data_IF_794399032779
#
_entry.id   IF_794399032779
#
_cell.length_a   1.000
_cell.length_b   1.000
_cell.length_c   1.000
_cell.angle_alpha   90.00
_cell.angle_beta   90.00
_cell.angle_gamma   90.00
#
_symmetry.space_group_name_H-M   'P 1'
#
loop_
_entity.id
_entity.type
_entity.pdbx_description
1 polymer ?
#
# COMPACT_ATOMS: atom_id res chain seq x y z
N UNK A 1 9.22 -22.61 -12.60
CA UNK A 1 8.07 -21.36 -12.34
C UNK A 1 8.71 -20.99 -11.06
N UNK A 2 9.03 -19.78 -11.59
CA UNK A 2 9.41 -18.44 -10.05
C UNK A 2 7.87 -18.13 -10.21
N UNK A 3 7.45 -18.35 -8.30
CA UNK A 3 6.51 -17.40 -8.05
C UNK A 3 6.47 -16.16 -7.65
N UNK A 4 6.80 -15.27 -8.87
CA UNK A 4 7.06 -13.98 -8.28
C UNK A 4 5.85 -13.60 -7.44
N UNK A 5 6.61 -13.28 -5.97
CA UNK A 5 5.58 -13.00 -5.22
C UNK A 5 5.59 -11.46 -4.87
N UNK A 6 4.26 -11.03 -5.80
CA UNK A 6 4.84 -9.03 -6.03
C UNK A 6 4.11 -8.59 -4.98
N UNK A 7 4.50 -7.80 -4.96
CA UNK A 7 3.80 -6.77 -3.15
C UNK A 7 2.48 -6.12 -3.79
N UNK A 8 1.95 -6.64 -2.96
CA UNK A 8 0.28 -6.22 -2.74
C UNK A 8 -0.06 -4.75 -1.57
N UNK A 9 -0.60 -3.74 -1.85
CA UNK A 9 -1.10 -2.94 -0.95
C UNK A 9 -1.41 -3.22 0.66
N UNK A 10 -2.02 -4.56 0.83
CA UNK A 10 -2.64 -5.55 1.77
C UNK A 10 -1.36 -5.23 2.54
N UNK A 11 0.01 -5.60 2.34
CA UNK A 11 0.99 -5.77 3.08
C UNK A 11 1.62 -4.99 3.97
N UNK A 12 1.15 -3.54 3.75
CA UNK A 12 1.49 -2.47 4.84
C UNK A 12 0.79 -2.50 5.77
N UNK A 13 0.23 -3.48 5.49
CA UNK A 13 -1.07 -3.42 6.99
C UNK A 13 -0.09 -4.32 8.15
N UNK A 14 0.71 -5.20 8.18
CA UNK A 14 1.80 -5.64 8.97
C UNK A 14 3.85 -5.58 8.98
N UNK A 15 3.28 -4.14 7.41
CA UNK A 15 5.09 -4.03 7.76
C UNK A 15 4.99 -2.80 8.73
N UNK A 16 6.47 -2.93 9.44
CA UNK A 16 6.72 -1.86 10.89
C UNK A 16 8.16 -1.53 10.60
N UNK A 17 9.08 -0.53 10.88
CA UNK A 17 10.08 -0.40 10.87
C UNK A 17 10.72 -1.07 11.48
N UNK A 18 11.93 -1.87 11.20
CA UNK A 18 12.31 -2.63 11.78
C UNK A 18 13.16 -2.13 12.95
N UNK A 19 13.80 -0.75 12.92
CA UNK A 19 14.31 0.16 14.36
C UNK A 19 13.90 0.64 15.37
N UNK A 20 12.63 0.92 15.21
CA UNK A 20 11.99 1.25 16.20
C UNK A 20 10.08 0.82 16.34
N UNK A 21 9.95 -0.18 15.32
CA UNK A 21 8.96 -0.94 15.96
C UNK A 21 7.62 -0.17 15.50
N UNK A 22 8.10 1.20 14.60
CA UNK A 22 7.02 1.78 14.30
C UNK A 22 5.72 1.39 13.16
N UNK A 23 4.59 1.67 13.57
CA UNK A 23 3.76 0.84 12.67
C UNK A 23 2.66 2.28 12.68
N UNK A 24 1.86 2.67 11.50
CA UNK A 24 2.06 1.83 10.06
C UNK A 24 3.26 2.77 9.59
N UNK A 25 3.67 2.69 8.44
CA UNK A 25 4.78 2.71 8.06
C UNK A 25 3.66 4.01 6.67
N UNK A 26 4.84 5.69 6.37
CA UNK A 26 4.30 6.13 4.88
C UNK A 26 4.76 4.95 3.88
N UNK A 27 3.84 4.76 2.91
CA UNK A 27 3.97 4.54 1.73
C UNK A 27 4.07 5.22 1.03
N UNK A 28 5.08 5.55 -0.09
CA UNK A 28 5.00 6.20 -1.49
C UNK A 28 5.37 5.21 -2.44
N UNK A 29 4.12 5.67 -3.73
CA UNK A 29 4.26 4.70 -4.86
C UNK A 29 4.59 5.47 -5.93
N UNK A 30 5.61 4.54 -6.44
CA UNK A 30 6.25 5.10 -7.69
C UNK A 30 5.82 4.65 -9.11
N UNK A 31 5.57 3.33 -9.22
CA UNK A 31 5.48 2.48 -10.18
C UNK A 31 4.94 1.11 -9.45
N UNK A 32 3.63 0.80 -10.37
CA UNK A 32 3.13 -0.48 -10.84
C UNK A 32 3.49 -1.51 -11.28
N UNK A 33 3.57 -3.01 -11.39
CA UNK A 33 3.74 -4.01 -12.25
C UNK A 33 2.47 -4.56 -12.15
N UNK A 34 1.32 -4.20 -12.04
CA UNK A 34 0.09 -4.11 -12.30
C UNK A 34 -0.01 -3.51 -13.96
N UNK A 35 -0.55 -4.17 -14.83
CA UNK A 35 -0.63 -2.93 -16.10
C UNK A 35 -1.65 -2.21 -16.38
N UNK A 36 -1.38 -0.98 -16.71
CA UNK A 36 -1.93 -0.23 -16.60
C UNK A 36 -3.66 -0.88 -17.68
N UNK A 37 -3.99 -1.57 -18.23
CA UNK A 37 -4.78 -1.87 -19.16
C UNK A 37 -5.57 -2.67 -17.97
N UNK A 38 -4.82 -3.78 -17.26
CA UNK A 38 -5.51 -4.23 -15.52
C UNK A 38 -5.85 -3.32 -15.13
N UNK A 39 -5.06 -1.92 -14.80
CA UNK A 39 -5.74 -1.50 -13.85
C UNK A 39 -6.85 -0.86 -14.00
N UNK A 40 -7.09 -0.34 -15.45
CA UNK A 40 -8.35 -0.10 -15.96
C UNK A 40 -9.34 -1.19 -15.82
N UNK A 41 -9.27 -2.53 -15.05
CA UNK A 41 -10.03 -3.27 -15.71
C UNK A 41 -10.70 -3.12 -13.92
N UNK A 42 -9.74 -3.27 -13.37
CA UNK A 42 -9.60 -3.80 -11.53
C UNK A 42 -10.70 -2.36 -10.91
N UNK A 43 -10.18 -0.97 -12.25
CA UNK A 43 -11.20 -0.02 -11.53
C UNK A 43 -12.08 0.21 -12.17
N UNK A 44 -12.39 -0.27 -13.50
CA UNK A 44 -14.10 -0.18 -14.39
C UNK A 44 -14.83 -1.01 -13.41
N UNK A 45 -14.67 -2.47 -12.72
CA UNK A 45 -14.93 -3.17 -12.58
C UNK A 45 -15.63 -2.94 -10.63
N UNK A 46 -15.17 -2.01 -10.13
CA UNK A 46 -15.15 -1.85 -8.76
C UNK A 46 -16.37 -0.97 -8.34
N UNK A 47 -17.05 -2.39 -7.29
CA UNK A 47 -18.08 -1.79 -6.94
C UNK A 47 -18.45 -2.20 -7.72
N UNK A 48 -18.93 -2.51 -8.68
CA UNK A 48 -20.22 -3.24 -10.11
C UNK A 48 -20.17 -5.02 -9.53
N UNK A 49 -19.50 -5.43 -9.29
CA UNK A 49 -19.19 -6.71 -9.37
C UNK A 49 -19.01 -7.51 -7.93
N UNK A 50 -19.84 -7.48 -6.77
CA UNK A 50 -19.73 -7.87 -5.67
C UNK A 50 -20.03 -9.44 -5.29
N UNK A 51 -20.06 -9.96 -6.58
CA UNK A 51 -20.25 -11.52 -6.22
C UNK A 51 -19.64 -12.88 -6.90
N UNK A 52 -18.44 -11.96 -7.23
CA UNK A 52 -17.23 -12.74 -7.85
C UNK A 52 -16.25 -13.33 -6.53
N UNK A 53 -16.20 -12.71 -5.72
CA UNK A 53 -15.23 -12.69 -4.46
C UNK A 53 -15.78 -13.26 -3.37
N UNK A 54 -16.80 -14.03 -3.02
CA UNK A 54 -17.35 -14.25 -1.79
C UNK A 54 -16.68 -14.42 -0.58
N UNK A 55 -15.58 -15.57 -0.68
CA UNK A 55 -14.83 -16.01 -0.08
C UNK A 55 -13.81 -14.91 0.66
N UNK A 56 -13.13 -14.38 -0.24
CA UNK A 56 -12.31 -13.26 0.17
C UNK A 56 -13.04 -12.27 0.96
N UNK A 57 -14.32 -11.67 0.45
CA UNK A 57 -14.85 -10.77 1.40
C UNK A 57 -15.28 -10.87 2.45
N UNK A 58 -15.64 -12.26 2.71
CA UNK A 58 -15.97 -13.06 4.17
C UNK A 58 -14.35 -12.82 5.24
N UNK A 59 -13.10 -13.32 4.32
CA UNK A 59 -12.46 -12.78 5.04
C UNK A 59 -11.39 -11.32 5.56
N UNK A 60 -11.67 -10.61 4.28
CA UNK A 60 -11.43 -9.23 3.94
C UNK A 60 -12.30 -8.69 5.44
N UNK A 61 -13.67 -8.88 5.39
CA UNK A 61 -14.01 -7.98 6.31
C UNK A 61 -14.09 -8.35 8.11
N UNK A 62 -13.64 -9.67 8.35
CA UNK A 62 -13.02 -10.54 9.16
C UNK A 62 -11.70 -9.40 9.46
N UNK A 63 -11.07 -9.40 8.84
CA UNK A 63 -9.44 -8.23 8.82
C UNK A 63 -10.04 -7.04 9.09
N UNK A 64 -10.91 -6.38 8.79
CA UNK A 64 -11.35 -4.95 8.96
C UNK A 64 -12.01 -5.37 10.54
N UNK A 65 -12.26 -5.86 10.82
CA UNK A 65 -13.25 -6.07 12.11
C UNK A 65 -12.29 -6.41 13.13
N UNK A 66 -11.56 -7.70 13.26
CA UNK A 66 -10.40 -7.81 14.11
C UNK A 66 -9.35 -6.86 14.18
N UNK A 67 -9.07 -5.69 13.50
CA UNK A 67 -7.81 -4.94 13.21
C UNK A 67 -6.63 -4.96 12.49
N UNK A 68 -6.71 -6.19 11.82
CA UNK A 68 -5.91 -6.87 11.09
C UNK A 68 -5.58 -5.60 9.94
N UNK A 69 -6.46 -5.60 9.53
CA UNK A 69 -6.26 -4.05 8.33
C UNK A 69 -6.73 -3.11 9.26
N UNK A 70 -5.91 -2.09 8.74
CA UNK A 70 -5.79 -0.90 9.66
C UNK A 70 -6.17 0.33 9.01
N UNK A 71 -6.95 0.84 8.90
CA UNK A 71 -7.47 2.08 8.23
C UNK A 71 -6.44 3.03 8.20
N UNK A 72 -5.62 3.53 9.03
CA UNK A 72 -4.56 4.08 9.14
C UNK A 72 -3.32 3.76 8.32
N UNK A 73 -3.26 2.61 8.13
CA UNK A 73 -2.02 2.02 7.32
C UNK A 73 -2.21 2.25 6.14
N UNK A 74 -3.63 2.16 5.70
CA UNK A 74 -4.13 2.59 4.13
C UNK A 74 -4.24 4.01 3.81
N UNK A 75 -4.70 4.90 4.70
CA UNK A 75 -4.74 6.37 4.84
C UNK A 75 -2.91 6.77 4.44
N UNK A 76 -1.75 5.96 5.27
CA UNK A 76 -0.56 6.08 5.05
C UNK A 76 -0.08 5.64 3.63
N UNK A 77 -1.03 5.77 2.41
CA UNK A 77 -0.34 5.62 1.24
C UNK A 77 -0.69 6.57 0.43
N UNK A 78 0.41 7.07 -0.11
CA UNK A 78 0.43 8.17 -1.15
C UNK A 78 1.21 7.39 -3.03
N UNK A 79 0.20 7.50 -3.28
CA UNK A 79 0.22 6.75 -4.46
C UNK A 79 1.38 8.38 -5.67
N UNK A 80 2.31 8.47 -5.69
CA UNK A 80 2.91 9.17 -6.81
C UNK A 80 3.25 8.84 -8.09
N UNK A 81 2.35 7.79 -8.55
CA UNK A 81 2.53 6.56 -9.75
C UNK A 81 1.41 7.91 -11.15
N UNK A 82 1.95 7.71 -11.92
CA UNK A 82 1.28 8.17 -12.97
C UNK A 82 -0.01 7.74 -13.71
N UNK A 83 -0.32 6.32 -12.74
CA UNK A 83 -1.79 5.86 -13.27
C UNK A 83 -2.88 6.62 -12.71
N UNK A 84 -3.60 6.51 -13.59
CA UNK A 84 -5.21 7.60 -13.11
C UNK A 84 -6.33 6.38 -12.59
N UNK A 85 -5.85 5.01 -13.03
CA UNK A 85 -6.80 4.51 -12.16
C UNK A 85 -6.46 3.57 -11.24
N UNK A 86 -5.17 3.88 -10.61
CA UNK A 86 -4.92 3.41 -8.86
C UNK A 86 -5.21 4.89 -7.97
N UNK A 87 -4.91 6.35 -9.01
CA UNK A 87 -5.69 7.27 -8.09
C UNK A 87 -7.00 7.02 -8.10
N UNK A 88 -7.59 6.98 -8.66
CA UNK A 88 -8.85 7.40 -8.78
C UNK A 88 -9.37 6.01 -7.83
N UNK A 89 -9.10 4.40 -7.47
CA UNK A 89 -8.94 3.64 -6.95
C UNK A 89 -8.87 3.91 -5.51
N UNK A 90 -7.29 4.57 -5.50
CA UNK A 90 -7.22 4.67 -4.13
C UNK A 90 -8.18 5.70 -3.35
N UNK A 91 -9.00 6.65 -4.54
CA UNK A 91 -9.39 8.06 -3.94
C UNK A 91 -11.25 6.91 -3.45
N UNK A 92 -11.79 6.40 -4.17
CA UNK A 92 -12.56 5.49 -3.51
C UNK A 92 -12.53 4.61 -2.45
N UNK A 93 -11.18 3.82 -1.77
CA UNK A 93 -11.04 3.51 -0.92
C UNK A 93 -11.30 4.59 -0.04
N UNK A 94 -10.59 5.35 0.00
CA UNK A 94 -10.60 6.49 0.96
C UNK A 94 -11.82 6.68 1.61
N UNK A 95 -12.49 6.83 0.59
CA UNK A 95 -14.18 7.72 0.79
C UNK A 95 -14.86 6.26 1.63
N UNK A 96 -14.98 5.01 1.20
CA UNK A 96 -15.33 3.74 1.61
C UNK A 96 -14.63 3.88 3.41
N UNK A 97 -13.33 4.37 3.71
CA UNK A 97 -12.72 4.48 5.14
C UNK A 97 -13.44 5.12 5.75
N UNK A 98 -13.66 6.72 5.21
CA UNK A 98 -14.30 7.73 5.90
C UNK A 98 -15.84 7.16 6.14
N UNK A 99 -16.51 6.56 4.95
CA UNK A 99 -17.68 6.25 5.88
C UNK A 99 -17.47 5.03 7.22
N UNK A 100 -16.93 3.99 7.14
CA UNK A 100 -16.62 3.19 8.00
C UNK A 100 -15.74 3.89 9.67
N UNK A 101 -15.50 4.85 9.38
CA UNK A 101 -14.99 5.79 10.78
C UNK A 101 -15.93 6.27 11.59
N UNK A 102 -17.74 6.17 10.85
CA UNK A 102 -18.39 6.48 11.52
C UNK A 102 -19.60 5.46 12.15
N UNK A 103 -19.28 4.53 11.66
CA UNK A 103 -19.67 2.97 12.07
C UNK A 103 -19.22 2.50 13.63
N UNK A 104 -20.02 2.03 14.66
CA UNK A 104 -19.47 1.74 15.75
C UNK A 104 -20.29 0.53 15.57
N UNK A 105 -19.13 -0.83 15.96
CA UNK A 105 -19.43 -2.28 16.60
C UNK A 105 -19.95 -2.92 15.38
N UNK A 106 -19.65 -2.87 13.99
CA UNK A 106 -19.80 -3.96 13.07
C UNK A 106 -19.68 -4.98 12.96
N UNK A 107 -20.25 -6.31 12.79
CA UNK A 107 -19.82 -7.60 12.83
C UNK A 107 -19.54 -8.22 11.27
N UNK A 108 -18.59 -8.79 11.04
CA UNK A 108 -17.96 -9.17 9.47
C UNK A 108 -19.17 -9.15 8.70
N UNK A 109 -20.22 -9.93 9.26
CA UNK A 109 -21.32 -9.96 8.35
C UNK A 109 -22.32 -8.91 7.70
N UNK A 110 -22.41 -7.90 8.96
CA UNK A 110 -23.22 -6.90 9.12
C UNK A 110 -22.49 -5.95 7.90
N UNK A 111 -20.84 -5.94 8.28
CA UNK A 111 -20.19 -4.58 7.21
C UNK A 111 -20.24 -5.30 5.45
N UNK A 112 -19.97 -6.53 5.32
CA UNK A 112 -20.79 -7.24 4.02
C UNK A 112 -22.18 -7.41 3.27
N UNK A 113 -22.92 -7.19 4.19
CA UNK A 113 -24.42 -6.71 4.10
C UNK A 113 -24.54 -5.58 4.08
N UNK A 114 -24.57 -4.54 4.72
CA UNK A 114 -24.32 -3.15 4.30
C UNK A 114 -23.37 -2.60 3.38
N UNK A 115 -22.52 -3.00 3.29
CA UNK A 115 -21.56 -2.21 2.04
C UNK A 115 -20.41 -3.20 1.09
N UNK A 116 -21.45 -3.90 0.78
CA UNK A 116 -20.71 -4.65 -0.49
C UNK A 116 -19.70 -4.09 -1.25
N UNK A 117 -20.74 -3.22 -1.92
CA UNK A 117 -19.28 -2.08 -2.91
C UNK A 117 -18.40 -1.71 -2.41
N UNK A 118 -18.05 -1.38 -1.44
CA UNK A 118 -16.91 -0.75 -0.07
C UNK A 118 -15.34 -1.84 -0.12
N UNK A 119 -16.52 -3.05 0.38
CA UNK A 119 -15.76 -4.22 0.38
C UNK A 119 -14.98 -4.85 -0.90
N UNK A 120 -15.64 -4.90 -1.68
CA UNK A 120 -15.08 -4.88 -2.95
C UNK A 120 -14.37 -4.07 -3.61
N UNK A 121 -14.10 -2.34 -3.36
CA UNK A 121 -13.46 -1.63 -4.25
C UNK A 121 -12.16 -1.76 -3.14
N UNK A 122 -12.36 -1.79 -1.91
CA UNK A 122 -11.27 -2.25 -0.70
C UNK A 122 -10.62 -3.33 -1.32
N UNK A 123 -11.05 -4.67 -1.55
CA UNK A 123 -10.49 -5.82 -2.11
C UNK A 123 -9.52 -6.18 -3.17
N UNK A 124 -10.05 -4.69 -3.97
CA UNK A 124 -9.55 -5.33 -5.14
C UNK A 124 -8.11 -4.03 -5.47
N UNK A 125 -8.34 -2.89 -4.30
CA UNK A 125 -7.23 -2.17 -4.60
C UNK A 125 -6.16 -2.74 -3.67
N UNK A 126 -6.20 -3.53 -2.14
CA UNK A 126 -5.38 -3.83 -1.72
C UNK A 126 -4.59 -5.22 -1.99
N UNK A 127 -5.46 -6.32 -2.79
CA UNK A 127 -5.54 -8.01 -3.51
C UNK A 127 -4.81 -7.61 -4.54
N UNK A 128 -5.48 -6.95 -5.63
CA UNK A 128 -5.43 -7.28 -7.05
C UNK A 128 -4.08 -6.38 -7.90
N UNK A 129 -3.76 -5.17 -7.15
CA UNK A 129 -2.64 -4.40 -7.62
C UNK A 129 -1.60 -4.70 -7.19
N UNK A 130 -0.84 -4.58 -7.92
CA UNK A 130 0.99 -5.10 -7.47
C UNK A 130 2.00 -3.96 -7.56
N UNK A 131 2.81 -4.06 -6.71
CA UNK A 131 3.58 -2.47 -6.36
C UNK A 131 4.76 -3.09 -6.93
N UNK A 132 5.66 -2.71 -7.98
CA UNK A 132 7.12 -2.99 -8.39
C UNK A 132 8.12 -2.23 -7.80
N UNK A 133 7.47 -0.93 -7.56
CA UNK A 133 8.69 0.08 -7.13
C UNK A 133 7.67 0.70 -6.28
N UNK A 134 8.69 1.95 -4.94
CA UNK A 134 8.16 2.80 -4.42
C UNK A 134 8.82 2.95 -3.14
N UNK A 135 8.89 3.54 -2.22
CA UNK A 135 9.45 4.01 -0.49
C UNK A 135 8.58 3.77 0.35
N UNK A 136 9.12 3.07 1.59
CA UNK A 136 8.67 3.22 2.90
C UNK A 136 9.45 4.25 3.76
N UNK A 137 8.92 5.29 4.67
CA UNK A 137 9.48 6.24 5.46
C UNK A 137 8.46 5.67 7.20
N UNK A 138 9.53 5.35 7.77
CA UNK A 138 8.99 5.26 9.20
C UNK A 138 9.12 7.39 9.98
N UNK A 139 7.71 7.86 10.35
CA UNK A 139 7.50 9.24 10.27
C UNK A 139 8.38 9.34 12.02
N UNK A 140 8.72 8.11 12.16
CA UNK A 140 9.17 8.17 13.95
C UNK A 140 10.99 8.96 13.94
N UNK A 141 11.44 7.78 13.38
CA UNK A 141 12.94 8.37 13.05
C UNK A 141 13.63 8.22 12.06
N UNK A 142 13.04 8.77 11.05
CA UNK A 142 12.78 9.24 9.24
C UNK A 142 13.17 8.35 8.88
N UNK A 143 13.55 7.14 8.93
CA UNK A 143 14.37 6.20 7.94
C UNK A 143 13.30 5.50 6.92
N UNK A 144 14.10 5.44 5.60
CA UNK A 144 13.14 5.16 4.60
C UNK A 144 13.84 3.87 4.00
N UNK A 145 13.32 3.10 3.42
CA UNK A 145 13.36 1.45 3.08
C UNK A 145 12.94 1.33 1.69
N UNK A 146 13.96 1.20 0.33
CA UNK A 146 13.40 1.12 -0.89
C UNK A 146 12.36 -0.31 -0.87
N UNK A 147 11.98 0.21 -1.72
CA UNK A 147 10.95 -1.16 -2.41
C UNK A 147 11.28 -1.51 -4.26
N UNK A 148 11.53 -2.62 -4.48
CA UNK A 148 11.72 -2.98 -5.82
C UNK A 148 13.15 -2.30 -6.18
N UNK A 149 14.58 -2.16 -5.28
CA UNK A 149 15.15 -1.31 -5.94
C UNK A 149 16.45 -2.72 -5.95
N UNK A 150 16.59 -3.51 -5.70
CA UNK A 150 17.61 -4.90 -6.01
C UNK A 150 16.28 -6.24 -6.34
N UNK A 151 15.67 -6.02 -5.89
CA UNK A 151 14.41 -7.22 -6.67
C UNK A 151 13.16 -6.67 -6.45
N UNK A 152 12.10 -6.85 -8.29
CA UNK A 152 11.12 -6.14 -8.38
C UNK A 152 10.05 -6.70 -6.93
N UNK A 153 9.25 -5.64 -6.61
CA UNK A 153 7.95 -5.71 -5.84
C UNK A 153 8.89 -6.39 -4.20
N UNK A 154 10.15 -6.32 -3.82
CA UNK A 154 10.30 -6.84 -2.44
C UNK A 154 11.01 -5.28 -1.88
N UNK A 155 9.93 -4.94 -0.73
CA UNK A 155 10.80 -4.56 0.60
C UNK A 155 12.38 -4.51 1.48
N UNK A 156 13.03 -4.01 1.16
CA UNK A 156 14.12 -3.46 1.83
C UNK A 156 14.27 -3.22 3.16
N UNK A 157 13.98 -4.04 4.02
CA UNK A 157 13.93 -3.70 5.40
C UNK A 157 15.25 -4.11 6.20
N UNK A 158 16.27 -3.44 5.39
CA UNK A 158 17.44 -4.14 6.20
C UNK A 158 18.05 -2.87 7.69
N UNK A 159 18.85 -3.61 8.71
CA UNK A 159 18.93 -2.08 9.26
C UNK A 159 20.19 -1.39 8.62
N UNK A 160 21.22 -0.06 9.01
CA UNK A 160 21.64 0.74 8.56
C UNK A 160 23.01 0.38 8.00
N UNK A 161 23.64 -0.21 9.13
CA UNK A 161 25.21 -0.79 8.92
C UNK A 161 25.05 -1.97 7.88
N UNK A 162 24.02 -2.52 7.09
CA UNK A 162 23.72 -3.61 5.84
C UNK A 162 23.62 -2.55 4.75
N UNK A 163 23.47 -1.21 4.83
CA UNK A 163 22.87 -0.62 3.63
C UNK A 163 24.18 -0.38 2.98
N UNK A 164 23.83 -0.50 1.62
CA UNK A 164 24.71 -0.31 0.43
C UNK A 164 24.55 1.82 -0.19
N UNK A 165 25.16 2.74 0.81
CA UNK A 165 24.94 4.00 0.41
C UNK A 165 25.32 4.61 -1.23
N UNK A 166 26.08 4.04 -1.90
CA UNK A 166 26.11 4.65 -3.67
C UNK A 166 25.14 4.01 -4.08
N UNK A 167 24.72 2.76 -4.12
CA UNK A 167 23.13 2.17 -4.41
C UNK A 167 21.92 2.57 -4.16
N UNK A 168 21.87 2.79 -3.30
CA UNK A 168 20.71 3.63 -2.44
C UNK A 168 20.69 5.13 -3.04
N UNK A 169 21.91 6.15 -2.69
CA UNK A 169 21.57 7.31 -3.61
C UNK A 169 21.38 7.38 -4.80
N UNK A 170 22.29 6.37 -5.80
CA UNK A 170 21.31 6.28 -7.03
C UNK A 170 20.26 6.26 -7.48
N UNK A 171 19.15 5.34 -6.24
CA UNK A 171 17.96 4.65 -6.53
C UNK A 171 17.08 6.07 -6.04
N UNK A 172 17.34 7.01 -5.14
CA UNK A 172 16.69 7.89 -4.63
C UNK A 172 17.02 9.38 -5.21
N UNK A 173 17.99 9.23 -6.11
CA UNK A 173 17.99 10.07 -7.52
C UNK A 173 17.33 10.00 -8.52
N UNK A 174 17.21 8.38 -8.97
CA UNK A 174 16.23 8.26 -10.04
C UNK A 174 14.48 8.79 -9.57
N UNK A 175 14.26 8.41 -8.55
CA UNK A 175 12.82 8.85 -8.15
C UNK A 175 12.92 10.31 -7.78
N UNK A 176 13.71 11.03 -7.92
CA UNK A 176 13.70 12.65 -6.83
C UNK A 176 12.75 13.50 -7.20
N UNK A 177 12.02 13.41 -8.17
CA UNK A 177 10.40 13.93 -8.07
C UNK A 177 9.68 13.26 -7.38
N UNK A 178 9.72 12.31 -7.14
CA UNK A 178 8.49 11.63 -6.86
C UNK A 178 8.67 11.14 -5.18
N UNK A 179 10.10 11.45 -4.89
CA UNK A 179 10.23 11.77 -3.44
C UNK A 179 9.45 12.30 -2.22
N UNK A 180 8.96 12.38 -1.11
CA UNK A 180 8.61 13.49 -0.25
C UNK A 180 9.59 14.28 0.05
N UNK A 181 9.38 16.00 0.16
CA UNK A 181 10.45 16.50 1.01
C UNK A 181 10.82 15.92 2.28
N UNK A 182 10.50 15.26 2.85
CA UNK A 182 11.12 14.51 4.43
C UNK A 182 12.00 13.89 4.05
N UNK A 183 12.07 13.00 2.50
CA UNK A 183 13.06 12.07 2.69
C UNK A 183 14.26 12.26 1.75
N UNK A 184 14.16 13.83 0.93
CA UNK A 184 15.24 14.59 0.47
C UNK A 184 16.18 14.92 1.67
N UNK A 185 15.25 15.59 2.63
CA UNK A 185 15.79 16.61 4.05
C UNK A 185 16.40 15.82 5.30
N UNK A 186 15.37 15.25 5.04
CA UNK A 186 15.47 14.45 7.35
C UNK A 186 15.67 12.71 6.87
N UNK A 187 15.65 12.23 5.60
CA UNK A 187 15.78 10.69 5.38
C UNK A 187 17.16 10.26 5.73
N UNK A 188 16.87 9.18 6.63
CA UNK A 188 17.89 8.82 7.18
C UNK A 188 17.91 7.34 6.37
N UNK A 189 19.35 6.59 6.68
CA UNK A 189 20.38 6.89 6.67
C UNK A 189 21.14 7.83 5.64
N UNK A 190 20.49 8.00 4.57
CA UNK A 190 21.10 8.74 3.24
C UNK A 190 20.26 9.56 2.35
N UNK A 191 20.73 10.34 1.99
CA UNK A 191 19.94 11.43 1.04
C UNK A 191 20.59 12.13 -0.07
N UNK A 192 19.57 12.43 -0.91
CA UNK A 192 19.88 11.96 -2.63
C UNK A 192 20.86 13.41 -2.80
#
# INVERSE_FOLDING_TARGET
MTYSINLKPWLLNVLACPIDKHHPLDAYFFKWETTEAEQEKINREAGKSYKFFSKQYQHLTKQIVDGTISPPSIRAIKDQSDSQYSLELLGDVLKFLNILEFEEGLTKDELLSKFPEGVDILYRYLNLLELEEGLLRCPECNRWYPIGRSVESIPELMPDDLREEAEEIEWLRKWIDKLPESVKTDGEPFKP
#
